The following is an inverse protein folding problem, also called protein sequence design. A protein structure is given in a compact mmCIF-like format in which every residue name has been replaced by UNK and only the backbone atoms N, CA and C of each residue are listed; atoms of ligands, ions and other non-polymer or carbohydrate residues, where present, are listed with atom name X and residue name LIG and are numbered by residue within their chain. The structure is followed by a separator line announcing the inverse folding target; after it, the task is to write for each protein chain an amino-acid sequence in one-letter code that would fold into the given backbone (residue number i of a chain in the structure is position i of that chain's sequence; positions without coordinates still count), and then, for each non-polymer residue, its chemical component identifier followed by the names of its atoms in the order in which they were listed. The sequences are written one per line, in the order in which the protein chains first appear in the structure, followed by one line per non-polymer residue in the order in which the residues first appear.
data_IF_454653187876
#
_entry.id   IF_454653187876
#
_cell.length_a   1.000
_cell.length_b   1.000
_cell.length_c   1.000
_cell.angle_alpha   90.00
_cell.angle_beta   90.00
_cell.angle_gamma   90.00
#
_symmetry.space_group_name_H-M   'P 1'
#
loop_
_entity.id
_entity.type
_entity.pdbx_description
1 polymer ?
#
# COMPACT_ATOMS: atom_id res chain seq x y z
N UNK A 1 -84.15 18.02 -82.67
CA UNK A 1 -83.74 17.10 -82.38
C UNK A 1 -83.12 16.45 -80.90
N UNK A 2 -82.43 17.44 -80.36
CA UNK A 2 -81.37 17.53 -79.31
C UNK A 2 -82.21 16.72 -77.91
N UNK A 3 -83.34 17.33 -78.06
CA UNK A 3 -84.00 16.99 -76.57
C UNK A 3 -84.64 15.24 -76.45
N UNK A 4 -84.29 14.06 -77.37
CA UNK A 4 -85.08 13.00 -77.25
C UNK A 4 -83.23 12.22 -76.99
N UNK A 5 -82.07 12.29 -76.83
CA UNK A 5 -80.59 12.20 -76.37
C UNK A 5 -80.22 12.18 -74.87
N UNK A 6 -80.88 13.63 -74.57
CA UNK A 6 -80.21 14.42 -73.10
C UNK A 6 -80.63 12.91 -72.29
N UNK A 7 -81.30 11.89 -71.98
CA UNK A 7 -81.20 10.84 -70.71
C UNK A 7 -79.91 10.11 -70.90
N UNK A 8 -79.98 9.92 -72.72
CA UNK A 8 -78.96 8.83 -72.34
C UNK A 8 -77.40 9.17 -72.16
N UNK A 9 -76.87 10.64 -72.70
CA UNK A 9 -76.02 11.33 -72.77
C UNK A 9 -75.90 11.65 -71.00
N UNK A 10 -76.88 11.79 -70.12
CA UNK A 10 -76.82 11.80 -68.86
C UNK A 10 -76.40 10.64 -68.08
N UNK A 11 -76.71 9.77 -68.60
CA UNK A 11 -76.19 8.05 -67.90
C UNK A 11 -74.71 7.44 -68.34
N UNK A 12 -74.31 8.08 -69.60
CA UNK A 12 -73.23 8.23 -70.31
C UNK A 12 -71.98 8.62 -68.90
N UNK A 13 -73.05 10.08 -68.87
CA UNK A 13 -71.45 10.81 -68.08
C UNK A 13 -71.10 10.09 -66.57
N UNK A 14 -72.71 9.81 -65.78
CA UNK A 14 -73.05 9.15 -64.77
C UNK A 14 -71.89 7.89 -64.92
N UNK A 15 -72.24 7.29 -65.84
CA UNK A 15 -71.04 5.80 -65.76
C UNK A 15 -69.49 5.98 -65.95
N UNK A 16 -69.15 7.15 -66.93
CA UNK A 16 -68.00 7.59 -67.09
C UNK A 16 -67.60 7.83 -66.06
N UNK A 17 -67.70 8.87 -65.23
CA UNK A 17 -67.78 9.32 -63.77
C UNK A 17 -67.15 8.56 -62.59
N UNK A 18 -68.17 7.44 -62.54
CA UNK A 18 -67.83 6.12 -61.85
C UNK A 18 -66.86 5.09 -61.84
N UNK A 19 -66.66 5.27 -63.45
CA UNK A 19 -65.19 4.90 -64.06
C UNK A 19 -64.03 4.98 -63.70
N UNK A 20 -63.90 6.55 -64.31
CA UNK A 20 -62.92 7.15 -63.39
C UNK A 20 -62.57 7.39 -61.62
N UNK A 21 -63.68 7.14 -61.46
CA UNK A 21 -63.47 7.32 -59.42
C UNK A 21 -63.19 5.98 -59.07
N UNK A 22 -63.75 5.01 -59.84
CA UNK A 22 -63.09 3.68 -59.52
C UNK A 22 -61.37 3.09 -60.21
N UNK A 23 -61.13 3.68 -61.13
CA UNK A 23 -59.67 3.99 -61.28
C UNK A 23 -59.01 4.10 -61.20
N UNK A 24 -59.03 5.93 -60.00
CA UNK A 24 -58.27 6.52 -59.19
C UNK A 24 -58.53 5.86 -57.76
N UNK A 25 -59.48 5.00 -57.37
CA UNK A 25 -59.59 4.76 -56.39
C UNK A 25 -58.64 2.98 -56.20
N UNK A 26 -58.62 2.45 -57.37
CA UNK A 26 -57.61 1.27 -57.64
C UNK A 26 -56.64 1.61 -57.48
N UNK A 27 -55.95 2.58 -58.44
CA UNK A 27 -54.90 3.26 -58.14
C UNK A 27 -54.29 3.49 -56.67
N UNK A 28 -55.02 4.01 -56.30
CA UNK A 28 -54.88 4.53 -54.43
C UNK A 28 -54.63 3.30 -53.95
N UNK A 29 -55.73 2.47 -53.93
CA UNK A 29 -55.12 0.99 -53.28
C UNK A 29 -54.20 0.03 -53.95
N UNK A 30 -53.50 -0.01 -54.92
CA UNK A 30 -52.12 -0.70 -55.14
C UNK A 30 -51.54 0.18 -54.87
N UNK A 31 -51.26 2.08 -55.05
CA UNK A 31 -50.10 1.94 -53.95
C UNK A 31 -50.03 2.23 -52.58
N UNK A 32 -50.80 2.09 -52.06
CA UNK A 32 -51.12 1.81 -50.87
C UNK A 32 -50.78 0.43 -50.18
N UNK A 33 -51.12 -0.78 -50.95
CA UNK A 33 -50.35 -2.14 -51.07
C UNK A 33 -49.08 -2.47 -51.01
N UNK A 34 -48.52 -1.84 -52.14
CA UNK A 34 -47.10 -1.62 -52.18
C UNK A 34 -46.75 -0.78 -51.02
N UNK A 35 -46.76 0.42 -50.76
CA UNK A 35 -46.17 1.16 -49.68
C UNK A 35 -46.12 0.10 -48.53
N UNK A 36 -47.29 -0.49 -47.88
CA UNK A 36 -47.66 -1.33 -46.78
C UNK A 36 -46.28 -2.47 -47.04
N UNK A 37 -46.35 -3.07 -47.89
CA UNK A 37 -45.74 -3.94 -48.41
C UNK A 37 -43.98 -3.85 -47.81
N UNK A 38 -43.36 -2.55 -49.08
CA UNK A 38 -42.07 -2.33 -48.77
C UNK A 38 -42.07 -1.53 -47.40
N UNK A 39 -42.92 -1.31 -46.11
CA UNK A 39 -43.29 -0.98 -44.81
C UNK A 39 -42.64 -2.32 -43.99
N UNK A 40 -43.62 -3.33 -44.23
CA UNK A 40 -43.40 -4.62 -43.61
C UNK A 40 -42.32 -4.85 -43.88
N UNK A 41 -41.24 -5.04 -44.92
CA UNK A 41 -40.14 -5.37 -45.96
C UNK A 41 -38.80 -4.98 -44.93
N UNK A 42 -39.37 -3.53 -44.56
CA UNK A 42 -37.84 -2.50 -43.98
C UNK A 42 -38.14 -2.70 -42.21
N UNK A 43 -39.45 -2.97 -41.68
CA UNK A 43 -39.55 -3.61 -40.45
C UNK A 43 -38.87 -4.78 -40.03
N UNK A 44 -39.26 -5.73 -41.13
CA UNK A 44 -38.64 -7.14 -40.87
C UNK A 44 -36.91 -6.77 -41.03
N UNK A 45 -36.40 -6.14 -41.94
CA UNK A 45 -35.15 -6.01 -41.98
C UNK A 45 -34.15 -5.03 -40.76
N UNK A 46 -34.74 -3.99 -40.34
CA UNK A 46 -34.88 -3.73 -39.13
C UNK A 46 -34.51 -4.60 -37.57
N UNK A 47 -35.42 -5.22 -37.42
CA UNK A 47 -35.57 -6.46 -36.57
C UNK A 47 -34.74 -7.27 -36.62
N UNK A 48 -33.99 -7.60 -37.95
CA UNK A 48 -32.74 -8.58 -38.24
C UNK A 48 -31.48 -8.04 -37.90
N UNK A 49 -31.51 -6.76 -38.20
CA UNK A 49 -30.27 -6.01 -37.88
C UNK A 49 -30.38 -5.64 -36.43
N UNK A 50 -31.25 -5.48 -35.74
CA UNK A 50 -31.10 -5.60 -33.77
C UNK A 50 -31.30 -7.06 -33.81
N UNK A 51 -30.91 -8.36 -34.30
CA UNK A 51 -30.59 -9.72 -33.71
C UNK A 51 -29.12 -9.59 -33.91
N UNK A 52 -28.96 -9.23 -34.98
CA UNK A 52 -27.65 -9.64 -35.28
C UNK A 52 -26.69 -8.57 -34.38
N UNK A 53 -26.96 -7.09 -34.25
CA UNK A 53 -26.49 -6.25 -33.25
C UNK A 53 -26.36 -6.47 -31.63
N UNK A 54 -27.42 -7.25 -31.31
CA UNK A 54 -27.32 -8.23 -30.03
C UNK A 54 -26.65 -9.35 -29.91
N UNK A 55 -26.20 -9.89 -31.34
CA UNK A 55 -26.10 -11.02 -31.23
C UNK A 55 -24.04 -10.66 -31.22
N UNK A 56 -23.75 -9.74 -31.75
CA UNK A 56 -22.43 -8.70 -31.96
C UNK A 56 -21.89 -8.43 -30.55
N UNK A 57 -23.40 -7.91 -29.89
CA UNK A 57 -22.77 -7.13 -28.57
C UNK A 57 -22.45 -8.85 -27.45
N UNK A 58 -22.69 -9.86 -27.42
CA UNK A 58 -23.06 -10.96 -26.97
C UNK A 58 -21.47 -11.76 -27.12
N UNK A 59 -21.12 -11.38 -28.32
CA UNK A 59 -19.53 -12.11 -28.98
C UNK A 59 -18.62 -11.04 -28.16
N UNK A 60 -18.49 -10.09 -28.00
CA UNK A 60 -18.00 -8.72 -27.97
C UNK A 60 -17.74 -9.36 -26.13
N UNK A 61 -18.75 -9.24 -25.72
CA UNK A 61 -18.73 -9.61 -24.26
C UNK A 61 -18.02 -10.54 -23.63
N UNK A 62 -18.69 -12.51 -24.81
CA UNK A 62 -17.74 -12.91 -24.35
C UNK A 62 -16.07 -13.12 -25.06
N UNK A 63 -15.90 -12.36 -25.58
CA UNK A 63 -14.34 -11.64 -26.15
C UNK A 63 -13.80 -11.36 -24.99
N UNK A 64 -14.57 -10.23 -24.43
CA UNK A 64 -13.63 -9.48 -23.29
C UNK A 64 -13.11 -10.43 -22.22
N UNK A 65 -14.43 -11.34 -21.76
CA UNK A 65 -14.39 -12.29 -20.89
C UNK A 65 -12.94 -13.24 -20.60
N UNK A 66 -12.64 -13.55 -22.23
CA UNK A 66 -11.52 -14.38 -22.75
C UNK A 66 -10.14 -13.79 -22.22
N UNK A 67 -10.14 -12.60 -22.88
CA UNK A 67 -8.99 -11.71 -22.59
C UNK A 67 -8.81 -11.18 -21.31
N UNK A 68 -9.39 -11.71 -20.52
CA UNK A 68 -9.57 -10.84 -18.90
C UNK A 68 -8.73 -11.53 -18.40
N UNK A 69 -9.68 -13.36 -18.71
CA UNK A 69 -8.96 -14.99 -17.81
C UNK A 69 -7.84 -14.99 -19.03
N UNK A 70 -7.19 -14.57 -19.78
CA UNK A 70 -6.04 -14.98 -20.13
C UNK A 70 -4.93 -13.88 -19.45
N UNK A 71 -5.47 -12.81 -18.85
CA UNK A 71 -4.40 -11.40 -18.03
C UNK A 71 -4.36 -12.28 -16.71
N UNK A 72 -5.35 -12.82 -16.13
CA UNK A 72 -5.38 -13.61 -15.14
C UNK A 72 -4.51 -14.72 -14.74
N UNK A 73 -4.30 -15.62 -16.14
CA UNK A 73 -3.72 -16.43 -16.50
C UNK A 73 -1.96 -16.01 -16.38
N UNK A 74 -2.16 -15.39 -16.86
CA UNK A 74 -0.42 -14.77 -17.10
C UNK A 74 0.02 -14.25 -15.66
N UNK A 75 -1.12 -13.67 -15.10
CA UNK A 75 -0.67 -12.89 -13.55
C UNK A 75 -0.63 -14.43 -12.67
N UNK A 76 -1.53 -15.52 -12.89
CA UNK A 76 -0.55 -16.49 -11.50
C UNK A 76 0.16 -17.16 -12.25
N UNK A 77 0.57 -16.99 -13.26
CA UNK A 77 2.10 -17.64 -13.70
C UNK A 77 3.16 -16.82 -13.33
N UNK A 78 2.89 -14.94 -13.04
CA UNK A 78 4.13 -14.74 -12.12
C UNK A 78 4.23 -14.61 -10.88
N UNK A 79 2.92 -14.53 -10.17
CA UNK A 79 3.23 -15.00 -9.07
C UNK A 79 3.31 -16.30 -8.68
N UNK A 80 3.48 -17.33 -9.55
CA UNK A 80 3.94 -18.75 -9.02
C UNK A 80 5.08 -18.44 -8.90
N UNK A 81 5.81 -17.82 -10.02
CA UNK A 81 7.77 -17.82 -10.42
C UNK A 81 8.27 -16.72 -9.57
N UNK A 82 7.11 -15.74 -8.83
CA UNK A 82 7.82 -15.16 -7.64
C UNK A 82 7.74 -15.98 -6.55
N UNK A 83 6.81 -16.70 -5.93
CA UNK A 83 6.63 -17.94 -5.09
C UNK A 83 7.85 -18.75 -4.83
N UNK A 84 8.36 -19.16 -6.05
CA UNK A 84 8.94 -19.78 -6.15
C UNK A 84 10.35 -19.38 -6.16
N UNK A 85 10.94 -18.08 -6.64
CA UNK A 85 11.89 -17.73 -5.99
C UNK A 85 12.24 -17.51 -4.18
N UNK A 86 11.31 -16.78 -3.72
CA UNK A 86 11.19 -16.11 -2.65
C UNK A 86 11.40 -17.49 -1.42
N UNK A 87 10.74 -18.86 -1.93
CA UNK A 87 11.22 -20.17 -1.57
C UNK A 87 12.62 -20.75 -1.93
N UNK A 88 12.72 -20.57 -2.75
CA UNK A 88 14.10 -20.43 -2.82
C UNK A 88 15.53 -19.07 -1.67
N UNK A 89 15.17 -18.00 -1.89
CA UNK A 89 16.06 -17.06 -0.85
C UNK A 89 15.42 -17.71 0.28
N UNK A 90 14.72 -18.16 1.22
CA UNK A 90 14.09 -18.89 2.88
C UNK A 90 15.05 -20.17 2.60
N UNK A 91 15.00 -20.78 1.52
CA UNK A 91 15.95 -21.74 1.85
C UNK A 91 17.44 -21.52 1.89
N UNK A 92 17.55 -20.51 0.82
CA UNK A 92 19.49 -20.21 1.48
C UNK A 92 19.48 -19.51 2.12
N UNK A 93 18.95 -18.61 3.15
CA UNK A 93 19.11 -18.04 4.20
C UNK A 93 18.95 -19.20 5.53
N UNK A 94 18.24 -20.20 5.38
CA UNK A 94 18.13 -21.22 6.41
C UNK A 94 19.47 -22.12 6.39
N UNK A 95 20.28 -22.38 5.02
CA UNK A 95 21.02 -22.54 5.03
C UNK A 95 22.79 -21.83 5.65
N UNK A 96 23.03 -20.56 4.94
CA UNK A 96 24.13 -19.50 5.54
C UNK A 96 23.62 -19.64 7.26
N UNK A 97 22.26 -19.18 8.01
CA UNK A 97 22.33 -19.88 9.09
C UNK A 97 22.84 -21.36 9.68
N UNK A 98 22.41 -22.39 9.31
CA UNK A 98 22.94 -23.75 9.47
C UNK A 98 24.15 -23.30 9.49
N UNK A 99 25.28 -22.82 8.40
CA UNK A 99 26.46 -22.85 8.19
C UNK A 99 27.35 -22.01 9.20
N UNK A 100 26.97 -20.92 9.71
CA UNK A 100 26.90 -19.94 10.76
C UNK A 100 27.04 -20.89 12.20
N UNK A 101 25.80 -21.52 12.45
CA UNK A 101 25.62 -22.43 13.67
C UNK A 101 26.71 -23.10 14.05
N UNK A 102 27.55 -23.79 12.71
CA UNK A 102 28.01 -25.23 12.94
C UNK A 102 29.97 -24.38 12.66
N UNK A 103 30.03 -23.25 12.36
CA UNK A 103 31.63 -22.54 12.46
C UNK A 103 31.37 -22.23 14.23
N UNK A 104 30.30 -21.86 14.80
CA UNK A 104 30.40 -21.13 16.49
C UNK A 104 30.55 -22.14 17.34
N UNK A 105 30.03 -23.69 16.64
CA UNK A 105 30.39 -24.83 17.43
C UNK A 105 31.73 -25.54 17.13
N UNK A 106 32.10 -25.25 15.61
CA UNK A 106 33.55 -25.27 15.96
C UNK A 106 34.61 -25.17 16.06
N UNK A 107 34.49 -23.48 16.98
CA UNK A 107 34.98 -22.38 17.46
C UNK A 107 35.40 -22.76 19.01
N UNK A 108 33.93 -23.24 19.57
CA UNK A 108 33.71 -23.61 21.18
C UNK A 108 34.85 -24.81 21.25
N UNK A 109 34.76 -25.76 20.04
CA UNK A 109 35.60 -27.00 20.20
C UNK A 109 37.28 -26.90 20.05
N UNK A 110 37.74 -26.07 19.81
CA UNK A 110 39.65 -25.79 19.75
C UNK A 110 39.63 -24.96 21.15
N UNK A 111 40.54 -26.14 21.84
CA UNK A 111 40.78 -25.71 23.09
C UNK A 111 42.22 -24.43 22.85
N UNK A 112 41.54 -23.33 23.29
CA UNK A 112 42.66 -21.93 22.84
C UNK A 112 43.87 -22.33 23.06
N UNK A 113 45.32 -22.40 22.85
CA UNK A 113 46.49 -22.44 23.11
C UNK A 113 46.13 -20.51 23.30
N UNK A 114 46.69 -20.02 24.86
CA UNK A 114 46.46 -18.73 25.17
C UNK A 114 48.06 -18.18 24.05
N UNK A 115 47.76 -17.04 23.49
CA UNK A 115 48.43 -16.31 22.63
C UNK A 115 49.50 -15.48 23.97
N UNK A 116 50.91 -16.13 23.21
CA UNK A 116 51.67 -15.33 24.04
C UNK A 116 51.84 -13.88 23.71
N UNK A 117 51.16 -13.18 24.64
CA UNK A 117 51.95 -11.37 25.19
C UNK A 117 51.90 -10.51 23.54
N UNK A 118 50.54 -9.80 23.65
CA UNK A 118 50.29 -8.62 23.88
C UNK A 118 48.84 -7.96 24.57
N UNK A 119 49.41 -6.93 24.94
CA UNK A 119 47.59 -6.45 26.15
C UNK A 119 46.79 -5.95 25.03
N UNK A 120 46.02 -7.35 24.13
CA UNK A 120 44.79 -7.08 23.80
C UNK A 120 43.82 -6.80 24.39
N UNK A 121 43.98 -7.87 25.81
CA UNK A 121 42.73 -7.68 26.66
C UNK A 121 42.73 -6.48 27.18
N UNK A 122 43.36 -5.55 27.45
CA UNK A 122 43.40 -4.01 28.17
C UNK A 122 42.07 -3.37 27.19
N UNK A 123 41.68 -3.35 25.98
CA UNK A 123 40.97 -2.71 25.50
C UNK A 123 39.15 -3.41 25.34
N UNK A 124 39.19 -4.47 25.88
CA UNK A 124 37.80 -4.69 25.97
C UNK A 124 37.33 -3.90 27.36
N UNK A 125 36.15 -2.99 26.56
CA UNK A 125 35.45 -2.17 27.49
C UNK A 125 34.61 -3.19 28.29
N UNK A 126 34.45 -2.86 29.98
CA UNK A 126 33.88 -3.84 30.61
C UNK A 126 32.93 -4.21 29.62
N UNK A 127 32.59 -5.38 30.05
CA UNK A 127 31.49 -6.18 29.31
C UNK A 127 29.91 -6.32 29.95
N UNK A 128 29.83 -5.56 31.52
CA UNK A 128 28.72 -4.80 31.72
C UNK A 128 28.20 -3.48 30.98
N UNK A 129 29.02 -2.86 30.51
CA UNK A 129 28.82 -1.51 30.05
C UNK A 129 28.06 -1.50 28.69
N UNK A 130 28.34 -2.78 27.61
CA UNK A 130 28.09 -3.03 26.56
C UNK A 130 26.99 -4.13 27.00
N UNK A 131 26.31 -4.83 28.11
CA UNK A 131 25.29 -5.57 28.23
C UNK A 131 24.01 -4.36 28.38
N UNK A 132 24.65 -3.06 29.19
CA UNK A 132 23.70 -2.29 29.75
C UNK A 132 23.46 -1.03 28.23
N UNK A 133 24.24 -1.12 27.73
CA UNK A 133 24.32 -0.35 26.08
C UNK A 133 22.85 -1.46 25.26
N UNK A 134 23.04 -2.20 25.44
CA UNK A 134 22.14 -3.46 24.48
C UNK A 134 20.60 -3.51 24.84
N UNK A 135 20.79 -3.40 26.44
CA UNK A 135 19.38 -3.24 27.19
C UNK A 135 19.00 -1.86 26.87
N UNK A 136 19.50 -1.13 26.57
CA UNK A 136 19.19 0.57 26.53
C UNK A 136 18.59 0.96 25.34
N UNK A 137 18.84 0.08 23.99
CA UNK A 137 18.69 -0.41 22.59
C UNK A 137 17.17 -0.89 22.43
N UNK A 138 17.09 -2.39 23.23
CA UNK A 138 16.31 -2.56 23.88
C UNK A 138 14.85 -1.66 24.28
N UNK A 139 14.94 -0.95 24.86
CA UNK A 139 13.93 -0.28 25.70
C UNK A 139 13.66 0.73 24.89
N UNK A 140 14.74 1.37 24.33
CA UNK A 140 14.45 2.64 23.23
C UNK A 140 13.53 2.00 22.06
N UNK A 141 13.28 0.58 21.77
CA UNK A 141 12.63 -0.11 20.81
C UNK A 141 11.53 -0.55 21.07
N UNK A 142 11.12 -0.82 22.50
CA UNK A 142 10.11 -0.91 23.02
C UNK A 142 9.41 0.17 23.30
N UNK A 143 9.84 1.42 23.51
CA UNK A 143 9.23 2.86 23.58
C UNK A 143 8.86 3.61 22.16
N UNK A 144 9.63 2.90 20.96
CA UNK A 144 9.19 3.71 19.79
C UNK A 144 8.05 2.45 19.16
N UNK A 145 7.66 1.54 19.50
CA UNK A 145 6.75 0.42 19.14
C UNK A 145 5.43 0.96 20.20
N UNK A 146 5.91 0.86 21.40
CA UNK A 146 4.29 1.12 22.31
C UNK A 146 3.60 2.73 21.52
N UNK A 147 4.93 4.53 20.96
CA UNK A 147 4.08 4.99 20.68
C UNK A 147 3.42 5.04 19.29
N UNK A 148 4.06 4.16 18.85
CA UNK A 148 3.46 3.81 17.11
C UNK A 148 1.78 3.22 16.90
N UNK A 149 2.06 2.28 18.16
CA UNK A 149 0.59 1.29 18.64
C UNK A 149 -0.30 2.49 19.05
N UNK A 150 0.17 3.47 19.83
CA UNK A 150 -0.80 4.49 20.41
C UNK A 150 -1.17 5.52 19.33
N UNK A 151 0.03 6.00 17.91
CA UNK A 151 -0.31 6.52 17.50
C UNK A 151 -1.37 6.39 16.36
N UNK A 152 -1.47 4.76 16.16
CA UNK A 152 -2.47 4.22 15.12
C UNK A 152 -3.78 4.48 15.85
N UNK A 153 -4.28 4.15 17.01
CA UNK A 153 -5.52 5.10 17.41
C UNK A 153 -5.61 6.69 17.71
N UNK A 154 -4.30 7.24 17.46
CA UNK A 154 -4.83 8.35 17.71
C UNK A 154 -4.56 9.24 16.30
N UNK A 155 -4.71 9.22 15.40
CA UNK A 155 -5.19 9.97 14.14
C UNK A 155 -3.33 10.37 13.67
N UNK A 156 -2.64 9.16 13.40
CA UNK A 156 -1.46 8.86 13.28
C UNK A 156 -0.29 10.23 14.06
N UNK A 157 -0.63 10.66 15.19
CA UNK A 157 0.19 11.48 15.77
C UNK A 157 0.43 11.15 17.21
N UNK A 158 1.89 10.99 17.37
CA UNK A 158 2.69 10.55 18.38
C UNK A 158 1.67 11.22 19.87
N UNK A 159 2.17 10.40 20.95
CA UNK A 159 2.08 10.21 22.56
C UNK A 159 2.10 11.88 22.31
N UNK A 160 1.78 13.40 23.59
CA UNK A 160 2.02 13.92 24.15
C UNK A 160 2.91 14.03 25.14
N UNK A 161 2.55 12.76 25.48
CA UNK A 161 3.78 12.24 26.47
C UNK A 161 3.88 11.23 27.14
N UNK A 162 5.00 10.73 28.17
CA UNK A 162 4.86 8.68 28.80
C UNK A 162 3.36 8.33 28.92
N UNK A 163 2.69 9.21 29.76
CA UNK A 163 2.12 8.95 30.87
C UNK A 163 0.25 8.71 29.91
N UNK A 164 0.90 9.21 28.40
CA UNK A 164 -0.60 9.11 27.31
C UNK A 164 -0.56 8.20 26.78
N UNK A 165 0.84 7.10 26.28
CA UNK A 165 1.13 6.09 26.04
C UNK A 165 1.06 5.16 27.32
N UNK A 166 1.23 5.10 28.68
CA UNK A 166 0.97 4.04 29.35
C UNK A 166 0.58 2.53 28.92
N UNK A 167 -0.90 2.66 28.84
CA UNK A 167 -1.26 1.39 28.07
C UNK A 167 -0.28 0.11 27.22
N UNK A 168 0.22 0.89 26.61
CA UNK A 168 0.84 0.76 25.77
C UNK A 168 2.83 -0.10 26.02
N UNK A 169 3.20 1.04 27.04
CA UNK A 169 4.19 0.24 27.12
C UNK A 169 4.82 -0.62 28.32
N UNK A 170 3.34 -1.41 28.77
CA UNK A 170 3.93 -2.03 29.74
C UNK A 170 3.78 -2.51 31.27
N UNK A 171 5.02 -1.58 31.74
CA UNK A 171 5.44 -0.98 32.22
C UNK A 171 6.50 -0.10 32.60
N UNK A 172 6.75 0.95 33.44
CA UNK A 172 7.00 2.54 33.32
C UNK A 172 8.80 1.98 33.64
N UNK A 173 8.98 0.67 34.03
CA UNK A 173 10.73 0.38 34.11
C UNK A 173 11.08 0.40 32.83
N UNK A 174 10.22 0.34 31.47
CA UNK A 174 10.94 0.71 30.60
C UNK A 174 11.64 2.15 29.76
N UNK A 175 11.21 3.26 30.97
CA UNK A 175 11.97 4.33 30.73
C UNK A 175 13.00 4.94 31.31
N UNK A 176 13.38 3.78 32.23
CA UNK A 176 14.69 3.97 33.00
C UNK A 176 16.21 3.52 32.34
N UNK A 177 16.64 3.94 31.83
CA UNK A 177 18.14 3.21 31.16
C UNK A 177 18.90 2.78 32.26
N UNK A 178 19.31 1.65 32.04
CA UNK A 178 20.30 0.50 32.98
C UNK A 178 21.08 1.38 33.33
N UNK A 179 22.26 2.03 32.16
CA UNK A 179 22.85 2.58 32.65
C UNK A 179 22.82 3.82 33.29
N UNK A 180 21.35 4.58 33.15
CA UNK A 180 21.28 5.58 34.61
C UNK A 180 21.70 4.92 36.32
N UNK A 181 22.60 5.62 36.69
CA UNK A 181 22.45 5.20 38.25
C UNK A 181 21.68 6.24 39.32
N UNK A 182 21.26 7.69 38.66
CA UNK A 182 21.02 8.63 39.13
C UNK A 182 19.18 8.59 39.31
N UNK A 183 18.50 7.40 38.87
CA UNK A 183 17.33 7.44 38.82
C UNK A 183 16.77 5.90 38.78
N UNK A 184 15.64 5.91 39.66
CA UNK A 184 14.91 4.59 39.85
C UNK A 184 13.60 4.70 39.19
N UNK A 185 13.77 3.34 38.58
CA UNK A 185 12.28 3.19 37.79
C UNK A 185 10.98 3.12 38.92
N UNK A 186 9.82 3.49 38.56
CA UNK A 186 8.41 3.93 39.02
C UNK A 186 7.59 2.23 39.13
N UNK A 187 7.50 1.79 40.30
CA UNK A 187 6.74 0.76 40.50
C UNK A 187 5.68 0.77 39.72
N UNK A 188 4.47 1.98 39.59
CA UNK A 188 3.46 1.92 39.03
C UNK A 188 3.28 3.22 38.06
N UNK A 189 2.57 3.57 37.32
CA UNK A 189 2.07 4.36 36.58
C UNK A 189 1.79 5.49 37.79
N UNK A 190 1.01 5.96 38.49
CA UNK A 190 0.20 6.12 39.78
C UNK A 190 1.87 6.72 40.22
N UNK A 191 3.05 5.89 40.42
CA UNK A 191 4.14 7.10 41.36
C UNK A 191 5.05 7.43 39.90
N UNK A 192 4.33 7.92 38.54
CA UNK A 192 5.32 8.02 37.28
C UNK A 192 5.85 9.10 37.72
N UNK A 193 6.82 9.91 37.73
CA UNK A 193 7.31 11.28 37.80
C UNK A 193 8.17 11.31 37.02
N UNK A 194 8.75 12.58 37.01
CA UNK A 194 10.13 13.39 36.04
C UNK A 194 11.47 12.48 36.56
N UNK A 195 11.76 11.85 37.99
CA UNK A 195 12.39 11.49 38.30
C UNK A 195 12.56 9.86 37.97
N UNK A 196 11.86 8.99 36.97
CA UNK A 196 11.62 7.65 37.00
C UNK A 196 11.54 7.80 35.11
N UNK A 197 12.04 8.64 34.57
CA UNK A 197 12.67 8.60 33.20
C UNK A 197 13.89 8.95 32.77
N UNK A 198 14.72 8.12 32.44
CA UNK A 198 16.26 8.62 31.62
C UNK A 198 15.92 8.91 30.08
N UNK A 199 15.47 8.73 29.63
CA UNK A 199 14.71 9.09 27.75
C UNK A 199 14.56 10.27 27.74
N UNK A 200 14.73 10.82 26.50
CA UNK A 200 14.20 12.22 26.32
C UNK A 200 13.40 11.65 25.42
N UNK A 201 12.04 12.29 25.21
CA UNK A 201 11.03 12.22 24.11
C UNK A 201 11.33 13.48 23.42
N UNK A 202 10.73 13.75 21.97
CA UNK A 202 12.09 14.71 21.28
C UNK A 202 10.80 15.39 20.11
N UNK A 203 9.61 14.11 19.79
CA UNK A 203 8.49 14.49 19.05
C UNK A 203 7.13 14.09 19.37
N UNK A 204 7.34 14.74 20.62
CA UNK A 204 5.53 14.88 21.28
C UNK A 204 4.43 15.24 20.55
N UNK A 205 3.48 14.82 20.34
CA UNK A 205 2.44 15.47 19.42
C UNK A 205 2.74 15.25 18.03
N UNK A 206 4.13 14.62 17.37
CA UNK A 206 4.90 14.31 16.09
C UNK A 206 3.50 13.58 15.39
N UNK A 207 4.12 13.73 13.94
CA UNK A 207 3.14 12.59 12.93
C UNK A 207 4.21 11.67 12.86
N UNK A 208 3.75 10.26 12.31
CA UNK A 208 4.08 9.56 11.94
C UNK A 208 4.40 9.35 9.93
N UNK A 209 3.75 10.62 10.02
CA UNK A 209 4.29 10.50 8.23
C UNK A 209 5.92 10.86 8.03
N UNK A 210 6.60 10.86 8.89
CA UNK A 210 8.08 11.56 8.97
C UNK A 210 8.81 10.12 9.29
N UNK A 211 9.20 9.74 8.72
CA UNK A 211 9.66 8.22 9.32
C UNK A 211 11.24 8.73 10.05
N UNK A 212 12.46 10.07 9.32
CA UNK A 212 13.38 9.96 9.76
C UNK A 212 13.29 11.21 10.95
N UNK A 213 12.37 11.47 11.57
CA UNK A 213 12.14 12.10 13.04
C UNK A 213 12.89 11.59 14.62
N UNK A 214 13.56 12.07 14.88
CA UNK A 214 14.30 12.13 16.43
C UNK A 214 12.91 11.93 17.41
N UNK A 215 12.58 10.70 17.53
CA UNK A 215 11.40 9.89 18.61
C UNK A 215 11.94 10.47 20.18
N UNK A 216 12.87 9.49 20.03
CA UNK A 216 13.42 9.56 21.56
C UNK A 216 15.08 9.59 21.32
N UNK A 217 15.41 10.04 22.61
CA UNK A 217 16.96 10.18 22.79
C UNK A 217 17.53 9.57 24.10
N UNK A 218 18.45 8.68 24.24
CA UNK A 218 19.30 8.31 25.48
C UNK A 218 20.39 9.39 25.87
N UNK A 219 20.36 9.85 26.60
CA UNK A 219 21.48 10.93 27.13
C UNK A 219 22.56 10.04 27.11
N UNK A 220 22.40 8.87 28.02
CA UNK A 220 23.74 8.23 28.60
C UNK A 220 24.36 7.32 27.74
N UNK A 221 23.97 6.60 27.35
CA UNK A 221 24.66 6.11 26.21
C UNK A 221 24.07 6.93 24.24
N UNK A 222 23.99 8.02 24.59
CA UNK A 222 23.99 8.64 22.97
C UNK A 222 23.08 8.22 21.82
N UNK A 223 22.36 6.91 22.37
CA UNK A 223 22.08 6.09 21.28
C UNK A 223 19.91 6.79 21.03
N UNK A 224 20.00 6.83 19.81
CA UNK A 224 18.50 7.44 19.68
C UNK A 224 17.06 6.40 18.98
N UNK A 225 16.05 6.46 18.93
CA UNK A 225 15.08 5.99 18.42
C UNK A 225 14.32 7.31 17.26
N UNK A 226 14.08 6.48 16.03
CA UNK A 226 13.41 7.87 15.17
C UNK A 226 11.50 7.45 15.41
N UNK A 227 11.06 7.71 14.15
CA UNK A 227 9.50 7.79 14.29
C UNK A 227 9.41 6.35 13.48
N UNK A 228 10.34 5.90 12.58
CA UNK A 228 9.91 4.40 12.08
C UNK A 228 10.04 3.32 13.12
N UNK A 229 10.78 4.02 14.55
CA UNK A 229 10.36 2.27 14.92
C UNK A 229 12.14 2.45 15.32
N UNK A 230 13.39 2.35 13.95
CA UNK A 230 14.34 2.21 14.40
C UNK A 230 15.34 3.14 15.37
N UNK A 231 15.81 1.94 15.71
CA UNK A 231 17.51 2.18 16.97
C UNK A 231 18.79 2.45 16.39
N UNK A 232 19.29 3.26 16.82
CA UNK A 232 20.96 4.11 16.14
C UNK A 232 21.37 3.86 17.51
N UNK A 233 22.63 3.40 17.46
CA UNK A 233 23.87 3.61 18.73
C UNK A 233 24.42 4.33 18.59
N UNK A 234 24.72 5.29 19.91
CA UNK A 234 25.39 6.49 20.36
C UNK A 234 26.81 6.40 20.20
N UNK A 235 27.83 5.39 20.13
CA UNK A 235 29.02 5.00 19.82
C UNK A 235 29.65 6.09 18.59
N UNK A 236 30.37 7.19 19.08
CA UNK A 236 30.61 8.43 17.73
C UNK A 236 29.50 9.22 17.42
N UNK A 237 29.15 9.82 18.52
CA UNK A 237 28.29 11.31 17.75
C UNK A 237 29.04 12.38 17.13
N UNK A 238 30.31 11.85 16.42
CA UNK A 238 31.29 12.46 15.18
C UNK A 238 31.53 11.15 14.71
N UNK A 239 30.59 10.92 13.31
CA UNK A 239 31.05 10.53 12.28
C UNK A 239 30.03 9.77 11.25
N UNK A 240 29.66 9.05 11.71
CA UNK A 240 28.27 8.15 10.90
C UNK A 240 26.40 8.74 10.20
N UNK A 241 26.29 9.66 10.73
CA UNK A 241 24.76 11.00 10.48
C UNK A 241 24.97 12.09 10.92
N UNK A 242 23.99 13.12 10.39
CA UNK A 242 23.44 14.28 10.81
C UNK A 242 22.47 14.65 11.24
N UNK A 243 22.29 15.51 12.16
CA UNK A 243 20.97 16.08 12.76
C UNK A 243 20.54 17.12 12.27
N UNK A 244 20.05 17.14 11.36
CA UNK A 244 18.96 18.58 10.55
C UNK A 244 18.33 19.20 10.88
N UNK A 245 17.85 20.42 11.79
CA UNK A 245 16.78 20.79 11.92
C UNK A 245 15.82 21.21 10.42
N UNK A 246 15.12 20.54 10.43
CA UNK A 246 13.74 20.97 9.57
C UNK A 246 12.76 21.39 10.16
N UNK A 247 11.62 22.05 9.88
CA UNK A 247 10.58 22.91 10.05
C UNK A 247 10.66 22.87 12.13
N UNK A 248 11.52 23.10 12.50
CA UNK A 248 11.76 22.89 13.92
C UNK A 248 11.56 21.49 14.64
N UNK A 249 11.69 20.46 13.59
CA UNK A 249 12.18 19.13 14.17
C UNK A 249 13.49 18.67 13.67
N UNK A 250 14.08 17.78 14.57
CA UNK A 250 14.90 17.04 14.47
C UNK A 250 15.01 16.16 13.66
N UNK A 251 15.81 16.25 12.34
CA UNK A 251 15.75 14.77 11.55
C UNK A 251 16.78 13.83 11.47
N UNK A 252 17.21 12.76 11.63
CA UNK A 252 18.30 12.16 11.54
C UNK A 252 18.60 11.74 9.60
N UNK A 253 20.03 12.22 8.84
CA UNK A 253 20.03 11.91 7.77
C UNK A 253 21.72 11.12 8.17
N UNK A 254 21.01 9.84 7.06
CA UNK A 254 22.02 8.93 6.54
C UNK A 254 23.09 9.41 6.15
N UNK A 255 24.34 9.11 6.34
CA UNK A 255 25.62 10.43 5.66
C UNK A 255 25.81 9.08 4.57
N UNK A 256 24.84 8.02 3.85
CA UNK A 256 25.10 7.27 2.75
C UNK A 256 25.08 7.83 1.37
N UNK A 257 24.64 8.86 1.34
CA UNK A 257 24.50 10.03 0.08
C UNK A 257 24.95 11.06 0.17
N UNK A 258 25.67 11.64 -0.48
CA UNK A 258 25.52 13.09 -0.74
C UNK A 258 25.43 13.65 -1.04
N UNK A 259 24.71 15.31 -1.14
CA UNK A 259 23.61 15.83 -0.91
C UNK A 259 23.05 15.52 -2.03
N UNK A 260 24.19 15.33 -3.56
CA UNK A 260 23.89 14.86 -5.10
C UNK A 260 23.10 13.32 -5.31
N UNK A 261 22.89 12.44 -4.50
CA UNK A 261 22.52 11.43 -4.02
C UNK A 261 23.59 10.06 -4.16
N UNK A 262 24.65 10.39 -4.86
CA UNK A 262 25.89 9.40 -4.41
C UNK A 262 25.86 8.65 -3.40
N UNK A 263 26.57 7.38 -3.34
CA UNK A 263 27.54 6.86 -2.71
C UNK A 263 28.46 7.63 -1.97
N UNK A 264 29.15 7.54 -0.50
CA UNK A 264 30.46 7.61 -0.65
C UNK A 264 30.79 6.28 -0.74
N UNK A 265 32.50 6.54 -1.53
CA UNK A 265 33.18 5.49 -1.96
C UNK A 265 33.78 4.89 -0.49
#
# INVERSE_FOLDING_TARGET
MLRRWFPAISFAVIFLSCILVVGVQTNQIVGLKRENETLRASAQNLEQLRRDNAEYQKLQAEHQELEQLRKDLAELHQLRAEVAQLRAQMQEMDRMRAEIYQQLLSAARQPGQPPANEDFFAQAEDPNVEALSIQCINNLKQIGLAARIWATDNRDVYPPNWLSMSNELFTPKVLVCPGDKGRTAARSWNEFGPRNVSYEFLNSNGSETNPYVLLTRCPIHGHVGLSDGSVFQGIGLGRTFTIAVKDGKQVYTPLNKRPDGSPYE
#
